data_IF_667686259047
#
_entry.id   IF_667686259047
#
_cell.length_a   1.000
_cell.length_b   1.000
_cell.length_c   1.000
_cell.angle_alpha   90.00
_cell.angle_beta   90.00
_cell.angle_gamma   90.00
#
_symmetry.space_group_name_H-M   'P 1'
#
loop_
_entity.id
_entity.type
_entity.pdbx_description
1 polymer ?
#
# COMPACT_ATOMS: atom_id res chain seq x y z
N UNK A 1 23.42 15.14 21.20
CA UNK A 1 21.96 16.05 21.81
C UNK A 1 21.36 16.19 20.74
N UNK A 2 20.96 16.04 19.66
CA UNK A 2 20.33 16.64 18.82
C UNK A 2 19.51 15.26 17.82
N UNK A 3 19.03 14.49 18.80
CA UNK A 3 18.36 12.81 18.22
C UNK A 3 17.47 12.94 18.79
N UNK A 4 16.56 13.51 19.79
CA UNK A 4 15.21 13.47 20.63
C UNK A 4 14.41 14.59 20.15
N UNK A 5 14.57 15.39 19.39
CA UNK A 5 13.39 16.37 18.75
C UNK A 5 12.43 16.33 17.87
N UNK A 6 12.64 15.19 17.38
CA UNK A 6 11.73 14.85 16.52
C UNK A 6 10.44 13.69 17.23
N UNK A 7 11.03 13.03 18.10
CA UNK A 7 9.50 12.32 18.90
C UNK A 7 8.85 13.60 19.62
N UNK A 8 9.31 14.37 20.23
CA UNK A 8 8.64 14.94 21.15
C UNK A 8 7.54 15.96 20.64
N UNK A 9 7.51 15.96 18.90
CA UNK A 9 6.73 17.05 18.28
C UNK A 9 5.84 16.27 17.46
N UNK A 10 6.09 14.76 17.95
CA UNK A 10 4.89 13.88 17.77
C UNK A 10 3.77 13.77 18.70
N UNK A 11 4.10 13.68 19.88
CA UNK A 11 3.71 13.76 20.98
C UNK A 11 2.97 15.05 21.95
N UNK A 12 3.99 15.66 21.65
CA UNK A 12 3.01 17.46 21.97
C UNK A 12 1.89 18.00 20.92
N UNK A 13 1.88 17.26 20.19
CA UNK A 13 0.38 17.65 19.29
C UNK A 13 -0.49 16.86 19.64
N UNK A 14 -0.32 15.18 20.19
CA UNK A 14 -1.47 14.90 20.50
C UNK A 14 -2.19 15.20 21.83
N UNK A 15 -1.10 15.98 23.16
CA UNK A 15 -1.63 16.61 24.12
C UNK A 15 -2.25 17.92 24.08
N UNK A 16 -2.40 18.25 22.40
CA UNK A 16 -3.11 19.42 22.23
C UNK A 16 -4.70 19.25 22.20
N UNK A 17 -4.65 18.16 21.62
CA UNK A 17 -6.10 17.54 20.73
C UNK A 17 -6.95 17.22 22.22
N UNK A 18 -6.63 16.99 23.17
CA UNK A 18 -7.52 16.63 24.09
C UNK A 18 -7.94 18.14 24.54
N UNK A 19 -7.69 19.10 24.50
CA UNK A 19 -8.32 20.45 24.96
C UNK A 19 -9.31 21.01 24.14
N UNK A 20 -9.63 20.84 23.15
CA UNK A 20 -10.95 20.74 22.44
C UNK A 20 -12.25 20.31 22.63
N UNK A 21 -12.33 18.96 23.40
CA UNK A 21 -13.52 18.22 23.29
C UNK A 21 -14.51 18.56 24.46
N UNK A 22 -15.03 19.24 24.67
CA UNK A 22 -15.83 20.50 25.95
C UNK A 22 -16.62 20.95 25.81
N UNK A 23 -17.76 20.44 24.39
CA UNK A 23 -19.04 20.89 24.06
C UNK A 23 -19.78 19.56 24.48
N UNK A 24 -21.30 19.30 24.61
CA UNK A 24 -22.21 17.90 24.55
C UNK A 24 -22.70 18.81 23.20
N UNK A 25 -22.25 18.74 22.21
CA UNK A 25 -23.22 18.43 20.62
C UNK A 25 -23.86 17.23 21.24
N UNK A 26 -25.44 17.00 20.90
CA UNK A 26 -26.09 15.80 19.99
C UNK A 26 -24.94 15.33 19.34
N UNK A 27 -24.43 13.95 19.69
CA UNK A 27 -23.72 12.94 18.94
C UNK A 27 -24.21 12.59 17.47
N UNK A 28 -23.95 13.56 16.19
CA UNK A 28 -23.57 13.18 15.29
C UNK A 28 -23.12 11.50 15.07
N UNK A 29 -24.05 10.89 14.07
CA UNK A 29 -23.88 9.43 14.33
C UNK A 29 -22.43 9.35 13.45
N UNK A 30 -21.44 8.41 13.89
CA UNK A 30 -19.58 8.63 13.11
C UNK A 30 -19.97 6.69 11.97
N UNK A 31 -19.96 7.49 10.96
CA UNK A 31 -19.37 8.94 10.27
C UNK A 31 -20.40 9.34 9.82
N UNK A 32 -19.97 11.06 9.94
CA UNK A 32 -21.22 11.82 9.45
C UNK A 32 -21.82 11.99 8.31
N UNK A 33 -22.98 11.44 8.43
CA UNK A 33 -23.61 11.73 7.07
C UNK A 33 -23.42 12.66 6.02
N UNK A 34 -23.34 12.46 4.31
CA UNK A 34 -22.84 13.62 3.93
C UNK A 34 -24.25 15.02 3.51
N UNK A 35 -25.35 14.12 4.35
CA UNK A 35 -26.45 15.26 3.63
C UNK A 35 -26.81 16.32 5.08
N UNK A 36 -26.01 15.74 6.16
CA UNK A 36 -26.02 16.43 7.62
C UNK A 36 -24.88 17.92 7.82
N UNK A 37 -24.16 17.70 6.66
CA UNK A 37 -23.17 19.15 6.27
C UNK A 37 -24.15 20.22 5.82
N UNK A 38 -24.81 20.08 5.33
CA UNK A 38 -25.95 21.21 4.55
C UNK A 38 -25.40 21.72 3.45
N UNK A 39 -24.21 20.95 2.66
CA UNK A 39 -23.64 22.06 1.60
C UNK A 39 -24.07 21.88 0.38
N UNK A 40 -25.19 20.88 0.13
CA UNK A 40 -26.13 21.02 -1.29
C UNK A 40 -25.82 22.32 -2.34
N UNK A 41 -25.89 23.52 -1.90
CA UNK A 41 -25.74 24.62 -2.65
C UNK A 41 -23.94 24.61 -2.88
N UNK A 42 -23.30 24.44 -2.67
CA UNK A 42 -21.61 24.52 -2.32
C UNK A 42 -21.41 23.49 -3.58
N UNK A 43 -22.23 22.42 -3.38
CA UNK A 43 -21.45 20.78 -4.25
C UNK A 43 -22.09 21.35 -5.75
N UNK A 44 -23.60 21.90 -5.71
CA UNK A 44 -23.76 22.75 -6.96
C UNK A 44 -23.16 23.47 -7.91
N UNK A 45 -22.71 24.85 -7.23
CA UNK A 45 -21.00 25.84 -7.56
C UNK A 45 -20.44 25.05 -7.64
N UNK A 46 -20.14 23.89 -7.45
CA UNK A 46 -18.84 23.43 -8.15
C UNK A 46 -17.42 23.70 -7.33
N UNK A 47 -17.69 24.97 -6.04
CA UNK A 47 -16.68 25.23 -5.17
C UNK A 47 -16.04 23.76 -4.33
N UNK A 48 -15.40 23.15 -4.29
CA UNK A 48 -14.94 22.03 -3.49
C UNK A 48 -14.03 22.36 -2.72
N UNK A 49 -13.61 23.86 -2.74
CA UNK A 49 -12.86 24.24 -1.50
C UNK A 49 -13.73 24.92 -0.61
N UNK A 50 -14.54 25.62 -1.11
CA UNK A 50 -15.69 25.66 -0.08
C UNK A 50 -16.55 24.86 0.89
N UNK A 51 -16.45 23.63 -0.14
CA UNK A 51 -17.67 22.35 0.57
C UNK A 51 -16.37 21.83 1.23
N UNK A 52 -14.92 21.64 1.09
CA UNK A 52 -14.21 21.24 2.46
C UNK A 52 -13.99 22.16 3.91
N UNK A 53 -14.38 23.53 3.63
CA UNK A 53 -13.91 24.22 4.72
C UNK A 53 -15.15 24.08 5.31
N UNK A 54 -16.53 24.24 5.08
CA UNK A 54 -17.51 23.66 5.14
C UNK A 54 -17.80 22.63 6.09
N UNK A 55 -17.64 21.47 5.83
CA UNK A 55 -17.24 20.23 6.40
C UNK A 55 -16.34 20.22 7.38
N UNK A 56 -15.02 20.82 7.31
CA UNK A 56 -14.01 20.65 8.34
C UNK A 56 -14.54 21.87 9.67
N UNK A 57 -15.34 22.56 8.87
CA UNK A 57 -15.61 23.86 9.94
C UNK A 57 -16.89 22.93 11.16
N UNK A 58 -17.91 22.34 10.58
CA UNK A 58 -18.77 21.27 11.18
C UNK A 58 -18.19 20.32 12.04
N UNK A 59 -16.91 19.48 11.40
CA UNK A 59 -16.34 17.78 12.09
C UNK A 59 -14.77 18.73 11.76
N UNK A 60 -14.41 18.96 12.39
CA UNK A 60 -12.70 19.34 13.05
C UNK A 60 -11.88 17.85 12.41
N UNK A 61 -12.73 16.34 12.88
CA UNK A 61 -12.09 15.29 12.48
C UNK A 61 -11.69 14.84 11.13
N UNK A 62 -12.71 15.74 10.19
CA UNK A 62 -12.24 15.45 8.66
C UNK A 62 -11.27 15.88 8.05
N UNK A 63 -10.40 17.03 8.73
CA UNK A 63 -8.88 17.38 8.66
C UNK A 63 -8.07 16.30 8.94
N UNK A 64 -8.26 16.21 10.10
CA UNK A 64 -6.69 14.86 10.71
C UNK A 64 -7.45 13.50 9.65
N UNK A 65 -8.39 13.31 9.58
CA UNK A 65 -8.53 12.26 8.65
C UNK A 65 -8.25 12.40 7.00
N UNK A 66 -8.28 13.67 6.40
CA UNK A 66 -8.10 13.25 5.45
C UNK A 66 -6.27 13.83 4.91
N UNK A 67 -5.60 14.07 6.51
CA UNK A 67 -4.35 14.56 6.44
C UNK A 67 -3.75 13.22 7.10
N UNK A 68 -4.09 12.52 7.69
CA UNK A 68 -3.44 10.97 7.60
C UNK A 68 -3.51 10.13 6.46
N UNK A 69 -4.70 10.72 5.50
CA UNK A 69 -4.40 9.74 4.36
C UNK A 69 -3.63 10.55 3.62
N UNK A 70 -3.49 11.59 3.56
CA UNK A 70 -2.70 12.33 2.66
C UNK A 70 -0.97 12.65 3.16
N UNK A 71 -0.83 11.84 4.21
CA UNK A 71 0.49 11.62 4.78
C UNK A 71 0.89 10.27 4.50
N UNK A 72 0.01 9.51 4.07
CA UNK A 72 -0.13 7.66 4.23
C UNK A 72 0.20 7.89 2.55
N UNK A 73 -0.44 8.55 1.74
CA UNK A 73 -0.04 8.91 0.81
C UNK A 73 1.57 9.37 -0.02
N UNK A 74 2.15 9.90 0.65
CA UNK A 74 3.15 10.58 0.91
C UNK A 74 4.22 10.29 1.20
N UNK A 75 3.89 9.14 1.90
CA UNK A 75 4.67 7.76 2.77
C UNK A 75 5.11 6.88 1.41
N UNK A 76 4.44 6.33 0.89
CA UNK A 76 4.36 5.63 -0.04
C UNK A 76 5.41 5.85 -1.21
N UNK A 77 5.29 7.48 -1.01
CA UNK A 77 6.41 8.03 -2.09
C UNK A 77 8.13 7.94 -1.22
N UNK A 78 8.23 8.06 0.00
CA UNK A 78 9.25 7.72 0.44
C UNK A 78 9.68 6.44 0.62
N UNK A 79 9.09 5.08 0.45
CA UNK A 79 9.04 3.82 0.46
C UNK A 79 10.58 3.48 -0.12
N UNK A 80 10.61 3.08 -1.61
CA UNK A 80 12.17 3.19 -2.15
C UNK A 80 13.07 3.71 -1.29
N UNK A 81 13.17 4.99 -0.88
CA UNK A 81 14.14 5.60 -0.34
C UNK A 81 14.61 5.17 1.17
N UNK A 82 13.33 4.45 1.88
CA UNK A 82 13.23 3.86 2.84
C UNK A 82 14.05 2.74 2.87
N UNK A 83 13.53 1.74 1.97
CA UNK A 83 14.25 0.19 1.27
C UNK A 83 15.88 0.86 0.77
N UNK A 84 16.58 1.73 0.44
CA UNK A 84 17.40 1.85 0.03
C UNK A 84 18.34 2.05 1.48
N UNK A 85 17.87 2.62 2.78
CA UNK A 85 18.47 3.10 3.84
C UNK A 85 18.85 1.78 4.40
N UNK A 86 17.58 0.88 4.30
CA UNK A 86 17.55 -0.56 5.12
C UNK A 86 18.41 -1.51 4.58
N UNK A 87 18.77 -1.46 3.02
CA UNK A 87 19.90 -2.27 2.36
C UNK A 87 21.20 -1.61 3.07
N UNK A 88 21.62 -0.30 3.09
CA UNK A 88 22.61 0.19 3.58
C UNK A 88 23.05 -0.47 5.12
N UNK A 89 21.68 -0.41 6.15
CA UNK A 89 22.17 -0.79 7.54
C UNK A 89 22.75 -2.45 7.06
N UNK A 90 22.14 -2.78 6.73
CA UNK A 90 22.41 -4.87 6.43
C UNK A 90 23.70 -4.72 6.08
N UNK A 91 23.87 -4.30 4.80
CA UNK A 91 25.83 -4.15 4.48
C UNK A 91 26.36 -3.80 5.34
N UNK A 92 26.02 -2.58 6.55
CA UNK A 92 27.18 -2.21 6.92
C UNK A 92 27.21 -3.15 8.26
N UNK A 93 26.44 -4.14 8.71
CA UNK A 93 25.66 -4.93 9.99
C UNK A 93 26.93 -6.24 8.95
N UNK A 94 26.13 -6.60 7.85
CA UNK A 94 26.81 -7.94 7.02
C UNK A 94 28.42 -7.51 7.24
N UNK A 95 29.08 -5.91 6.89
CA UNK A 95 30.50 -6.09 6.87
C UNK A 95 30.97 -6.12 8.20
N UNK A 96 30.60 -5.70 9.52
CA UNK A 96 30.93 -6.15 11.41
C UNK A 96 31.08 -7.30 10.46
N UNK A 97 29.80 -8.04 10.60
CA UNK A 97 29.99 -9.71 11.25
C UNK A 97 31.09 -10.62 10.45
N UNK A 98 31.26 -9.88 9.25
CA UNK A 98 32.50 -10.83 8.32
C UNK A 98 34.00 -10.34 9.41
N UNK A 99 33.87 -8.95 9.75
CA UNK A 99 35.38 -8.72 10.12
C UNK A 99 35.34 -9.42 11.56
N UNK A 100 34.26 -9.59 12.34
CA UNK A 100 34.22 -11.03 13.08
C UNK A 100 34.29 -11.63 13.18
N UNK A 101 34.77 -12.58 12.21
CA UNK A 101 34.66 -14.31 11.76
C UNK A 101 33.78 -15.01 11.48
N UNK A 102 32.48 -14.04 11.26
CA UNK A 102 30.88 -15.01 11.31
C UNK A 102 30.84 -15.74 10.11
N UNK A 103 30.07 -16.33 9.83
CA UNK A 103 29.88 -17.29 8.64
C UNK A 103 28.88 -16.66 7.63
N UNK A 104 28.37 -16.60 6.68
CA UNK A 104 27.62 -16.24 5.55
C UNK A 104 26.24 -16.07 6.39
N UNK A 105 25.96 -18.18 6.62
CA UNK A 105 25.07 -18.43 7.16
C UNK A 105 24.33 -17.61 8.68
N UNK A 106 25.55 -17.14 9.54
CA UNK A 106 24.94 -16.70 10.47
C UNK A 106 24.49 -15.10 10.27
N UNK A 107 25.16 -14.36 9.03
CA UNK A 107 24.81 -13.13 8.61
C UNK A 107 23.20 -13.07 8.01
N UNK A 108 22.86 -14.08 7.49
CA UNK A 108 21.78 -14.18 7.04
C UNK A 108 21.26 -14.34 8.16
N UNK A 109 20.92 -15.00 8.83
CA UNK A 109 20.17 -15.47 9.66
C UNK A 109 20.20 -14.18 11.15
N UNK A 110 20.85 -13.08 11.17
CA UNK A 110 20.81 -12.08 12.02
C UNK A 110 20.77 -10.82 11.60
N UNK A 111 19.77 -10.31 10.79
CA UNK A 111 19.47 -9.04 10.36
C UNK A 111 19.85 -7.96 11.43
N UNK A 112 20.04 -6.49 11.05
CA UNK A 112 20.00 -5.44 12.14
C UNK A 112 18.61 -5.05 11.99
N UNK A 113 17.93 -5.36 13.92
CA UNK A 113 16.53 -5.01 13.74
C UNK A 113 16.20 -3.74 13.34
N UNK A 114 17.11 -2.77 13.28
CA UNK A 114 16.56 -1.75 12.20
C UNK A 114 16.93 -1.30 11.02
N UNK A 115 17.45 -2.54 9.95
CA UNK A 115 16.96 -2.57 9.11
C UNK A 115 15.56 -3.42 8.63
N UNK A 116 15.49 -4.54 9.43
CA UNK A 116 14.36 -5.12 9.30
C UNK A 116 12.97 -4.31 9.35
N UNK A 117 13.00 -3.56 10.73
CA UNK A 117 12.37 -2.13 10.80
C UNK A 117 11.95 -1.12 9.83
N UNK A 118 13.11 -0.83 9.11
CA UNK A 118 12.95 -0.28 7.94
C UNK A 118 12.18 -0.19 6.95
N UNK A 119 12.50 -1.39 6.42
CA UNK A 119 11.82 -2.71 5.29
C UNK A 119 10.39 -3.00 5.85
N UNK A 120 10.04 -3.12 6.58
CA UNK A 120 8.28 -3.37 7.09
C UNK A 120 7.90 -1.78 6.87
N UNK A 121 8.51 -0.88 7.45
CA UNK A 121 8.26 0.84 7.39
C UNK A 121 8.14 1.11 5.37
N UNK A 122 8.55 0.73 4.64
CA UNK A 122 9.31 0.76 3.34
C UNK A 122 8.25 -0.02 2.46
N UNK A 123 7.27 -1.47 2.99
CA UNK A 123 6.25 -1.58 2.43
C UNK A 123 5.44 -1.05 2.23
N UNK A 124 4.61 -1.14 0.87
CA UNK A 124 3.35 -0.27 0.73
C UNK A 124 2.02 -1.07 1.31
N UNK A 125 2.31 -2.63 1.37
CA UNK A 125 0.87 -3.16 2.58
C UNK A 125 1.03 -2.30 3.91
N UNK A 126 2.29 -2.57 4.54
CA UNK A 126 2.15 -2.04 5.67
C UNK A 126 2.61 -0.81 6.12
N UNK A 127 2.46 0.24 5.21
CA UNK A 127 2.10 1.72 4.77
C UNK A 127 0.90 2.13 5.58
N UNK A 128 0.19 1.49 4.76
CA UNK A 128 -1.55 1.60 4.99
C UNK A 128 -1.87 1.59 6.13
N UNK A 129 -1.46 0.32 6.69
CA UNK A 129 -1.59 -0.36 7.89
C UNK A 129 -1.29 0.33 9.28
N UNK A 130 -0.15 0.83 9.21
CA UNK A 130 0.89 1.47 9.85
C UNK A 130 -0.13 3.34 10.12
N UNK A 131 -0.81 3.69 8.95
CA UNK A 131 -1.34 5.05 9.19
C UNK A 131 -3.00 4.83 9.85
N UNK A 132 -3.58 3.69 9.68
CA UNK A 132 -5.11 3.42 9.99
C UNK A 132 -4.70 3.12 11.54
N UNK A 133 -3.64 2.70 12.45
CA UNK A 133 -3.64 3.40 13.71
C UNK A 133 -3.19 4.63 14.04
N UNK A 134 -2.50 5.30 13.86
CA UNK A 134 -3.11 6.95 13.77
C UNK A 134 -4.52 6.95 13.53
N UNK A 135 -5.23 7.08 12.32
CA UNK A 135 -6.52 6.99 12.50
C UNK A 135 -7.29 6.95 13.38
N UNK A 136 -7.08 5.36 14.09
CA UNK A 136 -7.52 5.10 15.23
C UNK A 136 -7.36 5.54 16.42
N UNK A 137 -6.06 5.91 16.13
CA UNK A 137 -6.13 7.09 17.71
C UNK A 137 -6.65 8.57 17.55
N UNK A 138 -6.49 9.14 16.63
CA UNK A 138 -7.01 10.43 16.04
C UNK A 138 -8.98 10.10 16.42
N UNK A 139 -9.56 9.15 15.70
CA UNK A 139 -11.11 8.62 16.17
C UNK A 139 -11.59 8.35 17.74
N UNK A 140 -10.37 7.75 18.56
CA UNK A 140 -11.12 7.97 20.07
C UNK A 140 -10.40 8.92 20.36
N UNK A 141 -9.53 9.96 19.99
CA UNK A 141 -9.53 11.28 20.61
C UNK A 141 -10.53 12.36 20.83
N UNK A 142 -11.23 11.91 18.99
CA UNK A 142 -12.28 12.97 18.83
C UNK A 142 -13.83 12.35 19.14
N UNK A 143 -14.14 10.90 19.72
CA UNK A 143 -15.01 10.43 19.94
C UNK A 143 -14.67 9.83 20.92
N UNK A 144 -14.88 8.25 20.72
CA UNK A 144 -14.16 7.22 21.77
C UNK A 144 -14.15 6.02 21.34
N UNK A 145 -13.41 4.75 22.41
CA UNK A 145 -13.05 3.59 22.29
C UNK A 145 -14.87 2.83 21.41
N UNK A 146 -15.42 2.68 21.87
CA UNK A 146 -16.63 2.26 21.85
C UNK A 146 -17.34 2.83 19.79
N UNK A 147 -17.04 4.35 19.85
CA UNK A 147 -17.42 4.47 18.67
C UNK A 147 -16.70 3.98 17.43
N UNK A 148 -15.28 4.20 17.67
CA UNK A 148 -14.18 3.25 16.99
C UNK A 148 -14.55 1.99 16.82
N UNK A 149 -14.55 1.54 17.95
CA UNK A 149 -15.20 -0.27 17.75
C UNK A 149 -16.20 -0.64 16.98
N UNK A 150 -17.60 0.21 17.02
CA UNK A 150 -18.90 0.00 16.89
C UNK A 150 -18.77 0.67 14.71
N UNK A 151 -17.64 1.34 14.73
CA UNK A 151 -17.27 1.80 13.37
C UNK A 151 -16.51 0.51 12.18
N UNK A 152 -15.36 0.27 13.22
CA UNK A 152 -15.13 -1.29 12.36
C UNK A 152 -16.11 -2.07 12.77
N UNK A 153 -16.54 -2.46 13.26
CA UNK A 153 -17.67 -4.04 13.28
C UNK A 153 -18.94 -3.90 12.72
N UNK A 154 -19.12 -2.87 12.47
CA UNK A 154 -20.83 -2.55 11.99
C UNK A 154 -20.68 -1.25 10.41
N UNK A 155 -19.60 -0.56 10.28
CA UNK A 155 -20.01 0.32 9.15
C UNK A 155 -18.45 0.12 7.98
N UNK A 156 -17.49 -0.36 8.60
CA UNK A 156 -16.43 -0.59 7.44
C UNK A 156 -16.90 -1.79 6.80
N UNK A 157 -16.99 -2.19 5.53
CA UNK A 157 -17.57 -3.31 4.48
C UNK A 157 -15.74 -3.57 4.16
N UNK A 158 -15.66 -5.05 4.40
CA UNK A 158 -14.40 -5.70 4.28
C UNK A 158 -14.52 -6.78 3.41
N UNK A 159 -15.82 -7.02 3.02
CA UNK A 159 -16.20 -8.04 1.96
C UNK A 159 -15.71 -7.70 0.58
N UNK A 160 -14.75 -6.89 0.54
CA UNK A 160 -13.84 -6.52 -1.05
C UNK A 160 -12.52 -6.79 -0.47
N UNK A 161 -12.13 -5.81 0.39
CA UNK A 161 -10.65 -6.37 0.57
C UNK A 161 -10.15 -7.97 1.38
N UNK A 162 -11.19 -8.73 1.74
CA UNK A 162 -11.21 -10.04 1.95
C UNK A 162 -11.67 -10.85 0.97
N UNK A 163 -12.33 -10.55 -0.26
CA UNK A 163 -12.21 -11.03 -1.52
C UNK A 163 -10.79 -11.47 -2.22
N UNK A 164 -10.10 -10.04 -2.10
CA UNK A 164 -8.71 -9.39 -2.65
C UNK A 164 -7.75 -10.70 -1.92
N UNK A 165 -7.74 -10.28 -0.39
CA UNK A 165 -6.71 -11.27 0.15
C UNK A 165 -6.70 -12.56 -0.24
N UNK A 166 -8.12 -13.34 -0.53
CA UNK A 166 -8.26 -15.03 -1.07
C UNK A 166 -8.11 -15.00 -2.14
N UNK A 167 -8.44 -14.41 -3.31
CA UNK A 167 -7.91 -14.59 -4.89
C UNK A 167 -6.27 -14.12 -4.67
N UNK A 168 -5.72 -13.58 -4.14
CA UNK A 168 -4.18 -13.02 -4.20
C UNK A 168 -3.36 -14.34 -3.67
N UNK A 169 -4.07 -15.10 -2.48
CA UNK A 169 -3.75 -16.32 -2.10
C UNK A 169 -3.71 -16.99 -2.96
N UNK A 170 -5.37 -17.80 -3.60
CA UNK A 170 -5.19 -18.73 -4.54
C UNK A 170 -4.19 -18.20 -5.23
N UNK A 171 -4.15 -17.08 -6.45
CA UNK A 171 -3.51 -16.58 -7.68
C UNK A 171 -2.03 -17.10 -7.46
N UNK A 172 -1.71 -17.23 -5.87
CA UNK A 172 -0.07 -17.38 -5.56
C UNK A 172 -0.21 -18.79 -5.93
N UNK A 173 -1.06 -19.52 -6.07
CA UNK A 173 -0.75 -21.40 -6.06
C UNK A 173 -0.27 -21.65 -7.24
N UNK A 174 0.87 -22.61 -6.60
CA UNK A 174 1.33 -23.62 -7.84
C UNK A 174 0.35 -24.12 -8.90
N UNK A 175 -1.15 -24.58 -8.57
CA UNK A 175 -2.00 -24.85 -9.48
C UNK A 175 -2.29 -23.93 -10.53
N UNK A 176 -2.96 -22.53 -9.91
CA UNK A 176 -3.44 -21.50 -11.03
C UNK A 176 -1.91 -21.27 -12.02
N UNK A 177 -0.91 -20.91 -11.07
CA UNK A 177 0.41 -20.35 -11.84
C UNK A 177 0.46 -21.32 -13.02
N UNK A 178 0.70 -22.55 -13.00
CA UNK A 178 0.78 -23.65 -13.53
C UNK A 178 -0.58 -23.36 -15.12
N UNK A 179 -1.57 -23.24 -14.43
CA UNK A 179 -2.52 -23.23 -15.30
C UNK A 179 -2.59 -21.53 -16.03
N UNK A 180 -2.16 -20.90 -15.56
CA UNK A 180 -1.99 -19.60 -16.26
C UNK A 180 -0.82 -19.19 -17.44
N UNK A 181 0.42 -20.21 -16.57
CA UNK A 181 2.03 -20.98 -17.55
C UNK A 181 1.66 -21.86 -19.30
N UNK A 182 0.60 -22.76 -18.61
CA UNK A 182 0.00 -23.38 -19.48
C UNK A 182 -0.58 -22.56 -20.58
N UNK A 183 -1.57 -21.57 -20.85
CA UNK A 183 -2.33 -20.71 -21.25
C UNK A 183 -1.64 -19.70 -22.27
N UNK A 184 -0.66 -19.10 -21.53
CA UNK A 184 0.09 -18.25 -22.29
C UNK A 184 1.34 -19.05 -22.83
N UNK A 185 1.45 -20.31 -22.15
CA UNK A 185 2.66 -21.26 -23.65
C UNK A 185 1.86 -21.60 -24.57
N UNK A 186 0.78 -21.98 -24.68
CA UNK A 186 -0.22 -22.23 -26.21
C UNK A 186 0.13 -20.92 -27.24
N UNK A 187 -0.34 -19.57 -26.99
CA UNK A 187 -0.01 -18.66 -27.14
C UNK A 187 1.78 -18.60 -27.78
N UNK A 188 2.43 -18.45 -26.66
CA UNK A 188 3.77 -18.71 -27.46
C UNK A 188 4.01 -19.51 -28.35
N UNK A 189 3.50 -20.74 -28.16
CA UNK A 189 3.40 -21.74 -29.40
C UNK A 189 3.47 -21.56 -30.48
N UNK A 190 2.57 -20.47 -31.00
CA UNK A 190 2.53 -19.69 -32.02
C UNK A 190 3.37 -18.88 -32.73
N UNK A 191 4.32 -18.97 -32.29
CA UNK A 191 6.31 -18.54 -32.33
C UNK A 191 7.09 -19.00 -31.78
N UNK A 192 6.44 -20.12 -31.75
CA UNK A 192 7.87 -20.90 -31.40
C UNK A 192 8.25 -21.36 -30.01
N UNK A 193 7.92 -20.80 -29.36
CA UNK A 193 8.47 -20.81 -27.73
C UNK A 193 9.45 -19.64 -27.52
N UNK A 194 9.65 -18.20 -29.01
CA UNK A 194 10.46 -17.51 -29.04
C UNK A 194 10.71 -16.70 -27.62
N UNK A 195 11.57 -16.49 -27.01
CA UNK A 195 11.58 -14.85 -26.00
C UNK A 195 10.35 -13.87 -26.32
N UNK A 196 10.26 -13.26 -27.63
CA UNK A 196 9.09 -11.95 -28.02
C UNK A 196 7.96 -12.79 -28.47
N UNK A 197 7.88 -14.33 -28.55
CA UNK A 197 6.35 -14.65 -28.38
C UNK A 197 5.83 -14.83 -26.87
N UNK A 198 7.04 -15.37 -26.21
CA UNK A 198 6.54 -15.33 -24.60
C UNK A 198 6.29 -14.13 -24.26
N UNK A 199 7.02 -12.82 -24.05
CA UNK A 199 6.79 -11.48 -23.75
C UNK A 199 5.35 -11.13 -24.82
N UNK A 200 5.30 -11.35 -26.05
CA UNK A 200 4.06 -11.01 -26.31
C UNK A 200 2.73 -11.36 -25.53
N UNK A 201 2.97 -12.64 -25.56
CA UNK A 201 1.89 -13.96 -25.28
C UNK A 201 1.84 -13.33 -23.57
N UNK A 202 2.51 -12.76 -22.56
CA UNK A 202 2.41 -12.63 -21.33
C UNK A 202 1.37 -11.22 -20.97
N UNK A 203 1.67 -10.10 -21.95
CA UNK A 203 1.64 -8.99 -21.99
C UNK A 203 0.26 -8.68 -22.96
N UNK A 204 -0.19 -9.66 -23.48
CA UNK A 204 -1.65 -10.00 -24.11
C UNK A 204 -2.96 -10.52 -22.99
N UNK A 205 -2.13 -11.84 -22.87
CA UNK A 205 -2.97 -12.67 -21.90
C UNK A 205 -2.99 -12.12 -20.64
N UNK A 206 -1.99 -11.78 -19.53
CA UNK A 206 -1.91 -11.61 -18.53
C UNK A 206 -3.36 -10.52 -18.08
N UNK A 207 -3.37 -9.15 -18.49
CA UNK A 207 -4.54 -8.31 -18.93
C UNK A 207 -5.44 -9.03 -18.67
N UNK A 208 -5.82 -9.74 -19.99
CA UNK A 208 -7.38 -11.09 -19.97
C UNK A 208 -7.56 -12.00 -19.16
N UNK A 209 -6.37 -12.42 -18.24
CA UNK A 209 -7.21 -12.70 -17.64
C UNK A 209 -7.35 -11.99 -16.00
N UNK A 210 -6.69 -10.96 -15.86
CA UNK A 210 -7.44 -9.65 -15.12
C UNK A 210 -8.82 -9.82 -14.54
N UNK A 211 -9.13 -10.08 -16.03
CA UNK A 211 -11.06 -9.47 -15.85
C UNK A 211 -11.64 -11.01 -15.39
N UNK A 212 -11.26 -12.24 -15.35
CA UNK A 212 -11.46 -13.18 -14.38
C UNK A 212 -10.83 -13.40 -12.98
N UNK A 213 -9.80 -13.13 -12.99
CA UNK A 213 -9.12 -13.88 -11.51
C UNK A 213 -8.76 -12.20 -10.46
N UNK A 214 -8.86 -11.17 -11.01
CA UNK A 214 -8.86 -9.57 -10.55
C UNK A 214 -7.49 -9.19 -10.86
N UNK A 215 -7.12 -7.70 -10.91
CA UNK A 215 -5.92 -7.11 -11.38
C UNK A 215 -4.53 -7.30 -10.61
N UNK A 216 -4.75 -7.52 -9.44
CA UNK A 216 -3.54 -7.87 -8.46
C UNK A 216 -2.89 -8.83 -8.76
N UNK A 217 -3.50 -9.86 -9.06
CA UNK A 217 -3.60 -11.37 -9.12
C UNK A 217 -2.73 -11.58 -10.42
N UNK A 218 -3.25 -11.40 -11.90
CA UNK A 218 -3.12 -10.90 -13.20
C UNK A 218 -1.56 -10.55 -13.27
N UNK A 219 -1.26 -9.13 -12.28
CA UNK A 219 -0.31 -8.77 -12.38
C UNK A 219 0.93 -9.44 -11.55
N UNK A 220 0.87 -10.01 -10.98
CA UNK A 220 1.67 -10.71 -10.03
C UNK A 220 1.86 -11.90 -10.78
N UNK A 221 1.09 -12.54 -11.45
CA UNK A 221 1.87 -13.98 -12.58
C UNK A 221 1.91 -13.26 -13.55
N UNK A 222 1.50 -12.40 -14.45
CA UNK A 222 2.14 -11.88 -15.31
C UNK A 222 3.92 -11.37 -15.24
N UNK A 223 3.80 -10.60 -13.96
CA UNK A 223 5.83 -10.17 -13.62
C UNK A 223 6.03 -11.99 -13.41
N UNK A 224 5.59 -12.63 -12.54
CA UNK A 224 6.28 -14.03 -12.50
C UNK A 224 7.34 -14.37 -13.48
N UNK A 225 5.85 -14.53 -14.34
CA UNK A 225 6.34 -15.45 -15.41
C UNK A 225 7.07 -14.31 -16.50
N UNK A 226 6.94 -12.90 -16.70
CA UNK A 226 8.52 -12.40 -17.50
C UNK A 226 9.90 -12.19 -16.92
N UNK A 227 10.02 -12.32 -15.25
CA UNK A 227 10.85 -12.42 -14.56
C UNK A 227 11.64 -13.95 -14.82
N UNK A 228 10.78 -15.15 -15.70
CA UNK A 228 11.49 -16.13 -15.68
C UNK A 228 11.44 -16.45 -17.38
N UNK A 229 11.19 -16.11 -17.70
CA UNK A 229 10.67 -15.88 -19.83
C UNK A 229 11.19 -15.05 -20.11
N UNK A 230 11.82 -13.85 -19.89
CA UNK A 230 12.21 -12.52 -20.63
C UNK A 230 13.19 -11.53 -20.03
N UNK A 231 13.31 -11.50 -18.41
CA UNK A 231 14.20 -10.76 -17.97
C UNK A 231 15.29 -11.75 -17.41
N UNK A 232 15.23 -13.36 -17.54
CA UNK A 232 16.50 -13.80 -17.39
C UNK A 232 17.73 -13.92 -18.56
N UNK A 233 16.61 -13.25 -19.74
CA UNK A 233 17.78 -12.88 -20.77
C UNK A 233 18.86 -11.74 -20.72
N UNK A 234 18.76 -10.55 -19.74
CA UNK A 234 18.92 -9.69 -19.63
C UNK A 234 18.49 -8.69 -20.51
N UNK A 235 17.59 -8.01 -20.90
CA UNK A 235 17.52 -7.35 -21.96
C UNK A 235 17.69 -5.43 -21.21
N UNK A 236 18.12 -4.63 -22.24
CA UNK A 236 18.34 -3.58 -22.11
C UNK A 236 17.35 -3.14 -20.67
N UNK A 237 18.00 -1.87 -20.41
CA UNK A 237 17.32 -0.69 -19.11
C UNK A 237 15.64 -0.40 -19.86
N UNK A 238 16.17 0.29 -21.09
CA UNK A 238 15.15 0.29 -21.93
C UNK A 238 13.96 -0.26 -21.97
N UNK A 239 13.76 -1.06 -22.51
CA UNK A 239 13.12 -2.43 -22.83
C UNK A 239 12.66 -2.56 -21.63
N UNK A 240 13.39 -2.97 -20.78
CA UNK A 240 12.62 -3.87 -19.23
C UNK A 240 11.57 -2.81 -18.35
N UNK A 241 12.40 -1.16 -18.41
CA UNK A 241 11.15 -0.54 -17.91
C UNK A 241 9.80 -0.32 -18.92
N UNK A 242 9.69 -0.19 -20.09
CA UNK A 242 8.94 -0.45 -21.17
C UNK A 242 7.80 -1.84 -20.97
N UNK A 243 8.40 -2.74 -20.86
CA UNK A 243 7.60 -3.97 -20.67
C UNK A 243 7.29 -3.89 -19.40
N UNK A 244 7.35 -3.77 -18.51
CA UNK A 244 6.61 -3.01 -16.92
C UNK A 244 5.54 -2.10 -17.01
N UNK A 245 6.23 -1.26 -17.61
CA UNK A 245 5.26 0.17 -18.07
C UNK A 245 3.95 -0.60 -18.74
N UNK A 246 4.10 -1.27 -20.05
CA UNK A 246 2.98 -1.76 -20.58
C UNK A 246 2.39 -3.20 -19.65
N UNK A 247 3.14 -3.90 -19.30
CA UNK A 247 1.97 -4.33 -18.05
C UNK A 247 1.17 -4.09 -17.25
N UNK A 248 1.73 -3.01 -16.40
CA UNK A 248 0.80 -2.12 -15.36
C UNK A 248 -0.21 -1.49 -16.03
N UNK A 249 -0.29 -0.65 -17.40
CA UNK A 249 -0.84 0.15 -18.20
C UNK A 249 -1.94 -1.32 -18.62
N UNK A 250 -1.89 -1.83 -19.14
CA UNK A 250 -2.76 -3.16 -19.55
C UNK A 250 -3.40 -4.14 -18.53
N UNK A 251 -2.77 -4.30 -17.68
CA UNK A 251 -4.07 -4.94 -16.57
C UNK A 251 -4.38 -4.23 -15.70
N UNK A 252 -4.21 -2.35 -15.75
CA UNK A 252 -5.25 -1.45 -15.00
C UNK A 252 -6.18 -1.11 -16.12
N UNK A 253 -6.47 -1.71 -16.87
CA UNK A 253 -7.54 -1.19 -17.92
C UNK A 253 -8.73 -2.36 -17.80
#
# INVERSE_FOLDING_TARGET
MRKYCLGLLFFGGLSLIALAGGSTVESLPFPVPLDAYGDAGLIKSGDIIAVLINRIGHTPFNLWASLIFLFAILHTFFAAKIAVIAHKLEQQHAEKMRAEGKSEEEIEHNPPFMAEMLHFFGEVEAIFGIWVLALAAVTISFYDWDTFKNYIAHTVNFTEPMFVVVIMALASTRPIMLFAEQIMGKFAALGKHSPGAWWLSILTIAPLLGSFITEPAAMTIGAMLLAEQFYRLKPSSKLAYATIGILFVNVSV
#
